data_IF_204857061958
#
_entry.id   IF_204857061958
#
_cell.length_a   1.000
_cell.length_b   1.000
_cell.length_c   1.000
_cell.angle_alpha   90.00
_cell.angle_beta   90.00
_cell.angle_gamma   90.00
#
_symmetry.space_group_name_H-M   'P 1'
#
loop_
_entity.id
_entity.type
_entity.pdbx_description
1 polymer ?
#
# COMPACT_ATOMS: atom_id res chain seq x y z
N UNK A 1 -0.10 6.88 23.51
CA UNK A 1 -0.76 7.78 24.23
C UNK A 1 0.72 8.61 24.66
N UNK A 2 1.59 8.05 25.40
CA UNK A 2 3.50 8.76 25.53
C UNK A 2 3.85 8.92 24.23
N UNK A 3 4.05 8.49 22.72
CA UNK A 3 4.17 8.78 21.95
C UNK A 3 4.11 10.17 21.13
N UNK A 4 2.72 10.13 21.07
CA UNK A 4 1.90 11.43 20.78
C UNK A 4 2.20 12.66 21.29
N UNK A 5 2.32 12.96 22.83
CA UNK A 5 2.55 13.77 23.61
C UNK A 5 4.10 13.95 23.56
N UNK A 6 4.95 13.09 23.13
CA UNK A 6 6.28 13.67 22.98
C UNK A 6 6.51 14.15 21.73
N UNK A 7 5.84 13.51 20.31
CA UNK A 7 6.06 14.45 19.57
C UNK A 7 5.54 15.50 19.57
N UNK A 8 4.71 16.49 20.41
CA UNK A 8 4.22 17.23 20.02
C UNK A 8 5.28 18.13 20.86
N UNK A 9 5.90 17.69 21.92
CA UNK A 9 7.23 18.54 22.65
C UNK A 9 8.43 18.21 21.54
N UNK A 10 8.84 17.82 20.68
CA UNK A 10 9.77 18.21 19.91
C UNK A 10 9.55 19.06 19.08
N UNK A 11 8.21 19.85 18.66
CA UNK A 11 7.83 20.87 17.93
C UNK A 11 7.02 20.17 16.45
N UNK A 12 7.26 18.31 16.38
CA UNK A 12 6.46 17.53 15.04
C UNK A 12 5.21 17.71 14.92
N UNK A 13 4.31 18.57 14.42
CA UNK A 13 2.66 18.03 14.35
C UNK A 13 2.13 16.68 13.92
N UNK A 14 2.16 15.94 15.24
CA UNK A 14 1.85 14.47 14.84
C UNK A 14 0.78 13.58 14.13
N UNK A 15 0.15 15.23 13.72
CA UNK A 15 -0.51 15.22 12.23
C UNK A 15 0.26 15.07 10.93
N UNK A 16 1.03 15.99 11.45
CA UNK A 16 1.77 15.98 9.93
C UNK A 16 3.09 14.67 9.90
N UNK A 17 3.38 14.01 10.87
CA UNK A 17 3.87 12.99 10.62
C UNK A 17 3.29 11.21 10.20
N UNK A 18 2.04 11.79 10.84
CA UNK A 18 0.50 10.91 10.39
C UNK A 18 0.56 11.16 9.05
N UNK A 19 0.61 12.02 8.65
CA UNK A 19 -0.14 12.34 6.53
C UNK A 19 1.69 12.29 6.01
N UNK A 20 2.89 12.14 6.67
CA UNK A 20 3.89 11.69 5.96
C UNK A 20 4.27 9.80 5.78
N UNK A 21 3.12 9.49 6.67
CA UNK A 21 3.76 7.89 7.16
C UNK A 21 2.26 7.72 5.75
N UNK A 22 1.16 8.31 5.61
CA UNK A 22 0.36 7.87 4.90
C UNK A 22 1.25 7.99 3.67
N UNK A 23 1.37 8.80 3.66
CA UNK A 23 1.91 9.45 1.65
C UNK A 23 2.94 7.98 1.46
N UNK A 24 3.80 7.49 2.82
CA UNK A 24 4.83 6.48 2.64
C UNK A 24 4.08 4.85 2.04
N UNK A 25 3.42 4.82 2.90
CA UNK A 25 2.22 4.19 2.66
C UNK A 25 1.29 3.64 1.47
N UNK A 26 1.35 4.99 1.13
CA UNK A 26 0.75 4.64 -0.39
C UNK A 26 1.45 4.45 -1.25
N UNK A 27 2.73 4.66 -1.32
CA UNK A 27 3.89 4.30 -2.03
C UNK A 27 4.32 3.07 -2.08
N UNK A 28 4.08 2.64 -0.53
CA UNK A 28 4.72 0.94 -0.53
C UNK A 28 3.36 0.11 -0.71
N UNK A 29 1.99 0.59 -0.68
CA UNK A 29 0.89 -0.58 -0.69
C UNK A 29 0.96 -0.90 -2.06
N UNK A 30 1.14 -0.13 -3.26
CA UNK A 30 1.41 -1.00 -4.34
C UNK A 30 2.18 -2.45 -4.78
N UNK A 31 3.21 -1.77 -4.12
CA UNK A 31 4.33 -3.02 -4.10
C UNK A 31 3.80 -4.16 -3.41
N UNK A 32 3.87 -4.03 -2.38
CA UNK A 32 3.14 -5.31 -1.59
C UNK A 32 2.08 -6.26 -2.29
N UNK A 33 1.00 -5.24 -2.28
CA UNK A 33 -0.04 -6.03 -3.20
C UNK A 33 -0.38 -6.74 -4.56
N UNK A 34 1.21 -6.02 -5.15
CA UNK A 34 1.73 -6.85 -6.40
C UNK A 34 2.28 -8.50 -5.78
N UNK A 35 3.00 -8.11 -4.73
CA UNK A 35 3.58 -9.47 -4.23
C UNK A 35 2.01 -10.52 -3.75
N UNK A 36 1.63 -9.97 -2.60
CA UNK A 36 0.40 -10.84 -2.44
C UNK A 36 -0.54 -10.96 -3.80
N UNK A 37 -0.55 -10.72 -4.60
CA UNK A 37 -1.34 -11.07 -5.56
C UNK A 37 -0.82 -12.14 -6.36
N UNK A 38 0.47 -12.19 -6.95
CA UNK A 38 1.22 -13.34 -7.50
C UNK A 38 1.05 -14.12 -6.42
N UNK A 39 1.26 -14.13 -5.18
CA UNK A 39 1.50 -14.98 -4.49
C UNK A 39 0.01 -16.20 -4.03
N UNK A 40 -0.96 -15.08 -4.01
CA UNK A 40 -2.16 -15.75 -3.84
C UNK A 40 -2.69 -16.12 -5.43
N UNK A 41 -2.66 -16.25 -6.15
CA UNK A 41 -2.35 -16.42 -7.59
C UNK A 41 -1.49 -17.60 -7.94
N UNK A 42 -1.01 -18.21 -7.29
CA UNK A 42 0.10 -19.41 -7.07
C UNK A 42 -0.83 -20.39 -6.50
N UNK A 43 -0.93 -21.89 -7.57
CA UNK A 43 -1.11 -22.47 -7.16
C UNK A 43 -0.07 -23.69 -6.18
N UNK A 44 1.19 -23.32 -6.60
CA UNK A 44 2.32 -23.71 -6.07
C UNK A 44 2.43 -23.06 -4.31
N UNK A 45 2.08 -21.99 -4.10
CA UNK A 45 2.45 -21.61 -2.89
C UNK A 45 0.33 -21.65 -1.67
N UNK A 46 -0.20 -21.65 -2.49
CA UNK A 46 -1.63 -21.62 -1.73
C UNK A 46 -2.48 -23.16 -1.87
N UNK A 47 -2.03 -23.95 -2.95
CA UNK A 47 -2.34 -24.90 -2.95
C UNK A 47 -4.25 -25.23 -3.67
N UNK A 48 -4.40 -26.24 -2.86
CA UNK A 48 -5.92 -26.23 -2.90
C UNK A 48 -6.98 -25.03 -2.73
N UNK A 49 -6.40 -23.81 -2.12
CA UNK A 49 -7.14 -22.70 -1.45
C UNK A 49 -6.78 -21.44 -2.75
N UNK A 50 -6.07 -22.25 -3.72
CA UNK A 50 -6.09 -21.22 -5.04
C UNK A 50 -7.14 -19.75 -4.86
N UNK A 51 -7.21 -18.74 -5.33
CA UNK A 51 -8.06 -18.03 -5.80
C UNK A 51 -8.54 -17.97 -6.96
N UNK A 52 -10.08 -18.28 -6.90
CA UNK A 52 -10.77 -19.04 -8.57
C UNK A 52 -10.24 -17.46 -9.40
N UNK A 53 -10.18 -17.72 -10.82
CA UNK A 53 -9.73 -16.73 -11.81
C UNK A 53 -10.67 -15.40 -11.63
N UNK A 54 -11.64 -15.20 -11.14
CA UNK A 54 -12.40 -14.08 -10.60
C UNK A 54 -11.40 -13.30 -9.58
N UNK A 55 -11.07 -13.83 -8.95
CA UNK A 55 -10.16 -12.96 -7.53
C UNK A 55 -8.71 -12.36 -8.05
N UNK A 56 -8.55 -13.54 -8.81
CA UNK A 56 -6.98 -13.41 -9.44
C UNK A 56 -7.15 -11.75 -10.31
N UNK A 57 -8.48 -12.01 -11.07
CA UNK A 57 -8.36 -10.66 -11.85
C UNK A 57 -8.98 -9.55 -11.03
N UNK A 58 -9.25 -9.85 -10.13
CA UNK A 58 -9.85 -8.86 -9.38
C UNK A 58 -8.42 -8.45 -8.65
N UNK A 59 -7.87 -8.72 -8.32
CA UNK A 59 -5.85 -8.61 -7.47
C UNK A 59 -5.83 -7.77 -8.58
N UNK A 60 -5.34 -8.48 -9.86
CA UNK A 60 -4.24 -8.18 -10.57
C UNK A 60 -4.99 -6.61 -11.25
N UNK A 61 -6.65 -6.10 -11.61
CA UNK A 61 -7.03 -5.33 -11.57
C UNK A 61 -6.78 -4.20 -10.28
N UNK A 62 -6.88 -4.33 -9.32
CA UNK A 62 -6.50 -3.81 -7.94
C UNK A 62 -5.11 -3.31 -8.34
N UNK A 63 -4.18 -4.30 -8.33
CA UNK A 63 -2.44 -3.48 -8.48
C UNK A 63 -2.94 -3.08 -9.68
N UNK A 64 -3.17 -3.01 -10.73
CA UNK A 64 -3.09 -1.78 -11.91
C UNK A 64 -3.39 -0.77 -11.37
N UNK A 65 -4.70 -0.80 -10.68
CA UNK A 65 -5.28 0.95 -9.95
C UNK A 65 -4.30 1.27 -8.93
N UNK A 66 -4.03 0.32 -8.12
CA UNK A 66 -2.76 1.13 -7.73
C UNK A 66 -1.17 1.54 -8.10
N UNK A 67 -0.71 1.08 -8.81
CA UNK A 67 -0.03 1.12 -9.49
C UNK A 67 -0.31 2.54 -10.25
N UNK A 68 -1.23 2.65 -11.18
CA UNK A 68 -1.57 4.03 -11.36
C UNK A 68 -1.60 5.51 -10.25
N UNK A 69 -2.32 4.82 -9.22
CA UNK A 69 -2.46 5.91 -8.09
C UNK A 69 -1.14 5.87 -7.46
N UNK A 70 -0.14 5.50 -7.76
CA UNK A 70 1.11 5.79 -7.31
C UNK A 70 2.03 6.68 -8.11
N UNK A 71 2.05 5.96 -8.97
CA UNK A 71 2.77 7.00 -10.50
C UNK A 71 1.84 8.45 -10.22
N UNK A 72 0.27 8.74 -10.48
CA UNK A 72 0.07 9.38 -9.79
C UNK A 72 0.13 10.44 -8.29
N UNK A 73 0.57 10.06 -7.78
CA UNK A 73 1.20 10.53 -6.63
C UNK A 73 2.33 11.11 -6.45
N UNK A 74 3.41 9.99 -7.34
CA UNK A 74 4.39 10.64 -7.21
C UNK A 74 4.82 11.39 -8.88
N UNK A 75 3.89 11.99 -9.42
CA UNK A 75 4.04 12.89 -10.73
C UNK A 75 3.40 14.12 -9.90
N UNK A 76 2.13 13.89 -8.42
CA UNK A 76 1.85 15.23 -7.34
C UNK A 76 2.73 15.87 -6.78
N UNK A 77 3.79 14.44 -6.13
CA UNK A 77 4.86 15.21 -5.41
C UNK A 77 6.27 16.18 -6.05
N UNK A 78 6.10 15.91 -7.33
CA UNK A 78 6.96 16.85 -8.38
C UNK A 78 6.77 17.45 -9.12
N UNK A 79 5.18 18.08 -8.89
CA UNK A 79 4.43 19.10 -9.36
C UNK A 79 4.46 20.07 -8.68
#
# INVERSE_FOLDING_TARGET
>A
MILGIILNFIGLDPIKTLIYSAIFNGIISPMILYFIVKISGSEKIMGDLKNKRLANIIGWFTVGLLCIVSIGTIIFLFI
#
